data_IF_453300699092
#
_entry.id   IF_453300699092
#
_cell.length_a   1.000
_cell.length_b   1.000
_cell.length_c   1.000
_cell.angle_alpha   90.00
_cell.angle_beta   90.00
_cell.angle_gamma   90.00
#
_symmetry.space_group_name_H-M   'P 1'
#
loop_
_entity.id
_entity.type
_entity.pdbx_description
1 polymer ?
#
# COMPACT_ATOMS: atom_id res chain seq x y z
N UNK A 1 -42.13 -27.39 -4.51
CA UNK A 1 -41.20 -26.39 -3.82
C UNK A 1 -39.93 -26.61 -4.29
N UNK A 2 -39.29 -26.07 -5.93
CA UNK A 2 -38.20 -25.77 -6.71
C UNK A 2 -37.75 -24.45 -5.67
N UNK A 3 -36.69 -24.20 -5.33
CA UNK A 3 -35.91 -23.10 -5.29
C UNK A 3 -35.16 -22.79 -6.47
N UNK A 4 -35.67 -21.86 -7.19
CA UNK A 4 -35.26 -21.63 -8.68
C UNK A 4 -34.83 -20.62 -9.20
N UNK A 5 -34.39 -19.39 -8.43
CA UNK A 5 -33.29 -18.89 -9.14
C UNK A 5 -32.43 -17.88 -7.71
N UNK A 6 -31.67 -17.79 -7.81
CA UNK A 6 -30.39 -16.68 -7.20
C UNK A 6 -29.98 -15.58 -8.30
N UNK A 7 -30.53 -14.41 -7.82
CA UNK A 7 -30.46 -12.92 -8.71
C UNK A 7 -29.02 -12.31 -7.86
N UNK A 8 -28.53 -11.52 -8.67
CA UNK A 8 -27.06 -10.93 -8.75
C UNK A 8 -27.02 -9.59 -9.27
N UNK A 9 -27.48 -8.93 -8.13
CA UNK A 9 -27.77 -7.25 -8.54
C UNK A 9 -26.39 -6.60 -9.38
N UNK A 10 -25.24 -7.23 -9.23
CA UNK A 10 -24.29 -6.82 -9.80
C UNK A 10 -24.26 -6.08 -11.64
N UNK A 11 -25.45 -7.34 -12.13
CA UNK A 11 -25.63 -7.23 -13.39
C UNK A 11 -26.96 -7.15 -14.18
N UNK A 12 -27.84 -7.25 -13.39
CA UNK A 12 -29.19 -6.86 -13.44
C UNK A 12 -29.68 -7.70 -14.33
N UNK A 13 -29.11 -9.07 -14.06
CA UNK A 13 -29.92 -10.04 -15.21
C UNK A 13 -30.17 -11.23 -13.73
N UNK A 14 -30.95 -11.86 -14.53
CA UNK A 14 -31.76 -12.85 -13.63
C UNK A 14 -30.80 -14.52 -14.22
N UNK A 15 -29.84 -14.59 -13.43
CA UNK A 15 -29.39 -15.74 -13.75
C UNK A 15 -28.56 -17.07 -12.38
N UNK A 16 -29.08 -17.81 -12.75
CA UNK A 16 -28.81 -18.88 -11.88
C UNK A 16 -27.49 -19.17 -11.67
N UNK A 17 -27.46 -18.60 -10.82
CA UNK A 17 -25.36 -18.62 -9.80
C UNK A 17 -25.65 -19.47 -8.28
N UNK A 18 -25.24 -20.67 -8.19
CA UNK A 18 -24.61 -21.18 -7.16
C UNK A 18 -23.34 -20.89 -6.84
N UNK A 19 -22.73 -20.14 -7.72
CA UNK A 19 -21.42 -19.91 -7.15
C UNK A 19 -21.15 -18.50 -6.93
N UNK A 20 -20.51 -17.42 -5.82
CA UNK A 20 -20.26 -16.20 -5.59
C UNK A 20 -19.46 -16.37 -4.90
N UNK A 21 -18.70 -14.56 -4.84
CA UNK A 21 -17.89 -14.21 -3.70
C UNK A 21 -18.24 -14.31 -2.31
N UNK A 22 -17.60 -14.35 -1.53
CA UNK A 22 -17.82 -14.24 0.24
C UNK A 22 -18.37 -12.66 0.00
N UNK A 23 -19.54 -12.45 1.14
CA UNK A 23 -20.13 -11.53 1.03
C UNK A 23 -21.34 -10.70 0.16
N UNK A 24 -20.94 -11.39 -0.68
CA UNK A 24 -21.81 -10.95 -2.10
C UNK A 24 -23.61 -11.19 -1.78
N UNK A 25 -23.96 -10.16 -1.83
CA UNK A 25 -25.71 -9.99 -1.71
C UNK A 25 -26.35 -11.06 -3.00
N UNK A 26 -27.50 -12.65 -2.36
CA UNK A 26 -28.29 -12.90 -2.75
C UNK A 26 -29.14 -13.16 -2.48
N UNK A 27 -30.22 -13.56 -3.50
CA UNK A 27 -31.50 -13.50 -3.42
C UNK A 27 -32.06 -14.48 -4.11
N UNK A 28 -32.65 -15.32 -2.81
CA UNK A 28 -33.51 -16.42 -2.91
C UNK A 28 -34.67 -16.26 -3.02
N UNK A 29 -35.46 -17.43 -4.12
CA UNK A 29 -36.49 -17.13 -4.41
C UNK A 29 -37.51 -18.28 -4.08
N UNK A 30 -38.79 -19.10 -3.47
CA UNK A 30 -39.12 -19.63 -3.78
C UNK A 30 -40.17 -19.98 -4.09
N UNK A 31 -40.21 -20.67 -5.26
CA UNK A 31 -41.20 -20.99 -6.56
C UNK A 31 -42.71 -21.81 -5.78
N UNK A 32 -43.75 -21.26 -5.88
CA UNK A 32 -45.01 -21.84 -5.00
C UNK A 32 -46.09 -21.73 -5.99
N UNK A 33 -46.70 -22.55 -6.88
CA UNK A 33 -47.81 -22.39 -7.61
C UNK A 33 -49.12 -22.02 -6.62
N UNK A 34 -48.81 -20.78 -6.31
CA UNK A 34 -50.70 -20.13 -5.69
C UNK A 34 -50.36 -20.16 -4.66
N UNK A 35 -49.75 -20.81 -3.87
CA UNK A 35 -49.95 -21.65 -2.05
C UNK A 35 -50.20 -20.03 -1.19
N UNK A 36 -49.47 -18.94 -1.64
CA UNK A 36 -49.90 -17.74 -0.30
C UNK A 36 -51.45 -17.26 -0.34
N UNK A 37 -52.02 -17.41 -1.77
CA UNK A 37 -53.66 -16.89 -1.20
C UNK A 37 -54.52 -17.90 -0.33
N UNK A 38 -53.51 -19.14 0.13
CA UNK A 38 -54.27 -20.15 1.06
C UNK A 38 -53.76 -20.09 2.28
N UNK A 39 -53.23 -18.95 2.84
CA UNK A 39 -52.89 -18.50 4.45
C UNK A 39 -51.67 -19.15 4.56
N UNK A 40 -50.74 -20.15 3.54
CA UNK A 40 -49.17 -19.77 3.93
C UNK A 40 -48.34 -19.41 3.86
N UNK A 41 -47.50 -19.50 4.25
CA UNK A 41 -46.09 -18.29 4.79
C UNK A 41 -44.53 -19.36 4.83
N UNK A 42 -43.70 -18.65 3.98
CA UNK A 42 -42.36 -19.17 3.47
C UNK A 42 -41.58 -19.42 4.76
N UNK A 43 -40.50 -20.05 5.24
CA UNK A 43 -39.62 -20.10 6.28
C UNK A 43 -38.55 -20.22 5.95
N UNK A 44 -37.67 -19.75 6.06
CA UNK A 44 -36.06 -20.21 5.69
C UNK A 44 -34.93 -20.30 6.74
N UNK A 45 -34.54 -21.37 6.43
CA UNK A 45 -33.22 -21.84 7.62
C UNK A 45 -31.92 -22.08 7.08
N UNK A 46 -31.05 -22.40 7.79
CA UNK A 46 -29.84 -21.86 7.05
C UNK A 46 -29.24 -23.41 7.79
N UNK A 47 -28.11 -23.74 7.24
CA UNK A 47 -27.68 -25.91 7.67
C UNK A 47 -28.37 -26.64 7.55
N UNK A 48 -30.09 -26.28 8.08
CA UNK A 48 -30.69 -27.24 8.17
C UNK A 48 -31.92 -27.51 8.30
N UNK A 49 -32.60 -28.00 7.67
CA UNK A 49 -34.21 -27.56 8.06
C UNK A 49 -34.71 -28.02 9.29
N UNK A 50 -35.74 -26.65 9.63
CA UNK A 50 -36.65 -26.65 10.63
C UNK A 50 -35.65 -25.81 12.47
N UNK A 51 -34.76 -25.82 12.02
CA UNK A 51 -33.09 -25.27 13.36
C UNK A 51 -33.55 -24.44 13.35
N UNK A 52 -32.36 -23.61 12.35
CA UNK A 52 -32.18 -22.20 12.59
C UNK A 52 -32.48 -21.28 11.37
N UNK A 53 -33.72 -20.37 11.91
CA UNK A 53 -34.49 -19.74 11.09
C UNK A 53 -34.00 -18.13 10.43
N UNK A 54 -33.53 -18.13 9.40
CA UNK A 54 -33.27 -17.08 9.08
C UNK A 54 -33.95 -15.96 8.57
N UNK A 55 -34.88 -15.77 8.31
CA UNK A 55 -36.22 -15.24 7.99
C UNK A 55 -37.81 -15.74 7.35
N UNK A 56 -38.96 -14.74 7.20
CA UNK A 56 -40.10 -15.13 6.93
C UNK A 56 -40.23 -14.78 5.23
N UNK A 57 -41.58 -15.28 4.92
CA UNK A 57 -41.22 -14.30 3.35
C UNK A 57 -40.68 -15.16 1.79
N UNK A 58 -40.66 -14.33 1.39
CA UNK A 58 -40.09 -14.44 -0.42
C UNK A 58 -40.42 -13.27 -1.10
N UNK A 59 -39.37 -13.26 -1.45
CA UNK A 59 -37.95 -13.56 -1.63
C UNK A 59 -37.28 -13.62 -0.57
N UNK A 60 -35.91 -13.81 -0.21
CA UNK A 60 -35.36 -13.57 1.00
C UNK A 60 -33.73 -13.17 0.64
N UNK A 61 -33.38 -11.83 1.13
CA UNK A 61 -31.45 -11.52 0.98
C UNK A 61 -30.91 -12.27 1.97
N UNK A 62 -29.59 -12.72 0.88
CA UNK A 62 -28.09 -13.70 1.82
C UNK A 62 -27.52 -13.34 1.51
N UNK A 63 -26.02 -13.35 2.59
CA UNK A 63 -24.68 -12.50 2.10
C UNK A 63 -23.63 -13.75 2.78
N UNK A 64 -23.39 -15.03 2.12
CA UNK A 64 -23.16 -16.13 2.21
C UNK A 64 -21.38 -15.45 2.67
N UNK A 65 -20.68 -16.30 3.80
CA UNK A 65 -19.11 -16.37 3.82
C UNK A 65 -18.36 -17.04 3.07
N UNK A 66 -18.97 -18.45 3.44
CA UNK A 66 -18.88 -19.62 2.83
C UNK A 66 -20.24 -20.64 2.51
N UNK A 67 -19.49 -21.44 1.85
CA UNK A 67 -20.70 -22.57 0.61
C UNK A 67 -21.67 -23.16 1.90
N UNK A 68 -22.37 -22.62 1.99
CA UNK A 68 -23.72 -22.53 2.52
C UNK A 68 -24.80 -23.10 2.29
N UNK A 69 -25.66 -24.12 2.05
CA UNK A 69 -27.09 -24.68 2.06
C UNK A 69 -28.22 -23.93 3.08
N UNK A 70 -28.93 -23.43 2.02
CA UNK A 70 -30.42 -22.73 2.54
C UNK A 70 -31.61 -23.72 2.18
N UNK A 71 -31.99 -23.56 3.16
CA UNK A 71 -33.78 -24.47 3.37
C UNK A 71 -34.51 -23.73 3.30
N UNK A 72 -35.60 -23.75 2.62
CA UNK A 72 -37.43 -23.00 1.88
C UNK A 72 -38.36 -23.98 3.01
N UNK A 73 -39.22 -23.87 3.17
CA UNK A 73 -40.33 -24.75 3.40
C UNK A 73 -41.88 -23.86 3.85
N UNK A 74 -42.98 -24.28 3.88
CA UNK A 74 -43.86 -23.71 3.88
C UNK A 74 -44.96 -24.38 4.79
N UNK A 75 -45.26 -23.33 5.92
CA UNK A 75 -46.30 -23.49 6.45
C UNK A 75 -47.47 -22.87 6.47
N UNK A 76 -48.34 -23.55 7.12
CA UNK A 76 -49.50 -22.89 6.88
C UNK A 76 -50.99 -24.01 7.79
N UNK A 77 -52.38 -23.73 7.55
CA UNK A 77 -53.09 -24.16 8.60
C UNK A 77 -53.35 -25.85 8.60
N UNK A 78 -52.57 -26.29 7.62
CA UNK A 78 -52.61 -27.74 7.03
C UNK A 78 -50.67 -28.02 7.92
N UNK A 79 -50.57 -27.64 8.37
CA UNK A 79 -49.23 -28.03 8.75
C UNK A 79 -47.86 -27.56 8.11
N UNK A 80 -46.85 -28.10 8.29
CA UNK A 80 -45.40 -28.02 7.41
C UNK A 80 -45.24 -28.45 5.75
N UNK A 81 -44.98 -28.00 4.90
CA UNK A 81 -44.42 -28.82 4.07
C UNK A 81 -43.33 -29.79 4.02
N UNK A 82 -42.39 -30.22 3.60
CA UNK A 82 -40.86 -30.94 3.68
C UNK A 82 -40.02 -29.63 2.75
N UNK A 83 -38.80 -29.46 3.73
CA UNK A 83 -37.51 -28.60 3.17
C UNK A 83 -37.27 -29.41 1.23
N UNK A 84 -36.87 -28.26 0.93
CA UNK A 84 -36.20 -27.68 0.19
C UNK A 84 -34.80 -27.36 -0.13
N UNK A 85 -33.75 -27.42 -0.60
CA UNK A 85 -32.54 -27.13 -0.68
C UNK A 85 -31.92 -26.25 -1.79
N UNK A 86 -31.11 -25.04 -1.81
CA UNK A 86 -30.36 -24.82 -2.37
C UNK A 86 -28.77 -24.64 -1.74
N UNK A 87 -27.96 -24.68 -2.41
CA UNK A 87 -26.20 -24.70 -1.96
C UNK A 87 -26.09 -23.13 -2.58
N UNK A 88 -25.84 -22.52 -1.97
CA UNK A 88 -24.56 -21.69 -2.60
C UNK A 88 -23.40 -21.61 -2.35
N UNK A 89 -22.65 -21.96 -3.16
CA UNK A 89 -21.08 -22.33 -3.16
C UNK A 89 -20.24 -20.82 -3.19
N UNK A 90 -19.36 -20.44 -2.15
CA UNK A 90 -18.26 -19.28 -2.32
C UNK A 90 -17.13 -19.67 -2.82
N UNK A 91 -16.90 -18.56 -3.66
CA UNK A 91 -15.39 -18.92 -4.51
C UNK A 91 -14.21 -18.71 -3.27
N UNK A 92 -13.01 -19.01 -3.31
CA UNK A 92 -11.37 -18.76 -3.05
C UNK A 92 -11.52 -17.31 -3.45
N UNK A 93 -12.00 -16.46 -2.55
CA UNK A 93 -11.36 -14.38 -2.29
C UNK A 93 -9.92 -14.74 -1.70
N UNK A 94 -9.72 -13.38 -2.15
CA UNK A 94 -8.90 -13.02 -1.50
C UNK A 94 -9.17 -12.47 0.27
N UNK A 95 -8.28 -11.81 0.81
CA UNK A 95 -8.79 -11.20 2.02
C UNK A 95 -7.93 -10.14 2.32
N UNK A 96 -8.06 -8.96 1.83
CA UNK A 96 -7.42 -7.36 2.04
C UNK A 96 -6.20 -7.45 2.85
N UNK A 97 -4.87 -7.13 2.82
CA UNK A 97 -4.01 -6.62 3.69
C UNK A 97 -4.48 -5.88 4.52
N UNK A 98 -3.97 -6.09 6.28
CA UNK A 98 -4.26 -5.46 7.02
C UNK A 98 -3.08 -4.35 7.53
N UNK A 99 -2.42 -4.10 6.83
CA UNK A 99 -1.15 -3.16 6.90
C UNK A 99 0.17 -3.27 6.02
N UNK A 100 1.22 -2.39 6.07
CA UNK A 100 2.50 -2.91 5.53
C UNK A 100 3.49 -2.77 6.91
N UNK A 101 4.57 -3.33 6.45
CA UNK A 101 5.62 -2.81 7.72
C UNK A 101 6.67 -2.54 6.43
N UNK A 102 7.96 -1.81 7.03
CA UNK A 102 8.74 -1.18 6.14
C UNK A 102 9.81 -1.74 6.96
N UNK A 103 11.15 -1.66 6.75
CA UNK A 103 12.26 -1.85 7.52
C UNK A 103 12.86 -0.28 8.25
N UNK A 104 12.77 1.02 7.14
CA UNK A 104 12.35 1.66 7.71
C UNK A 104 11.37 2.77 6.85
N UNK A 105 11.04 3.51 7.37
CA UNK A 105 9.86 4.28 6.95
C UNK A 105 10.43 6.19 6.53
N UNK A 106 11.87 6.27 6.97
CA UNK A 106 11.83 7.40 7.53
C UNK A 106 13.91 7.30 7.06
N UNK A 107 14.10 8.09 5.94
CA UNK A 107 15.57 7.84 5.61
C UNK A 107 16.17 9.31 4.45
N UNK A 108 17.22 9.03 4.02
CA UNK A 108 17.84 10.62 3.40
C UNK A 108 17.57 10.06 2.23
N UNK A 109 17.32 10.99 0.78
CA UNK A 109 17.61 10.65 -0.31
C UNK A 109 18.65 9.74 -1.22
N UNK A 110 17.75 9.14 -1.73
CA UNK A 110 19.29 7.52 -2.49
C UNK A 110 18.93 6.52 -1.33
N UNK A 111 18.74 6.45 -0.28
CA UNK A 111 18.23 5.34 0.50
C UNK A 111 17.01 4.36 -0.19
N UNK A 112 17.30 2.75 0.89
CA UNK A 112 16.06 2.23 0.05
C UNK A 112 15.18 1.66 1.77
N UNK A 113 14.28 0.62 1.48
CA UNK A 113 13.31 0.51 2.34
C UNK A 113 12.54 -0.90 1.86
N UNK A 114 12.46 -1.92 2.37
CA UNK A 114 11.75 -3.02 2.32
C UNK A 114 10.55 -3.03 2.75
N UNK A 115 9.57 -2.57 1.91
CA UNK A 115 8.01 -3.04 2.50
C UNK A 115 7.59 -4.71 2.28
N UNK A 116 6.50 -4.79 3.48
CA UNK A 116 6.12 -6.34 3.60
C UNK A 116 4.96 -6.65 4.18
N UNK A 117 4.13 -7.00 3.75
CA UNK A 117 2.46 -7.31 3.99
C UNK A 117 2.28 -7.90 5.32
N UNK A 118 1.06 -6.80 6.05
CA UNK A 118 0.61 -7.49 7.44
C UNK A 118 -0.25 -8.28 7.29
N UNK A 119 -0.64 -9.50 7.99
CA UNK A 119 -2.54 -10.14 7.25
C UNK A 119 -2.48 -9.95 5.87
N UNK A 120 -3.96 -10.30 5.57
CA UNK A 120 -4.29 -10.86 4.61
C UNK A 120 -4.00 -12.77 4.06
N UNK A 121 -4.62 -12.52 2.67
CA UNK A 121 -4.54 -13.95 1.65
C UNK A 121 -4.64 -13.80 0.57
N UNK A 122 -4.23 -14.58 -0.18
CA UNK A 122 -4.24 -14.72 -1.70
C UNK A 122 -5.43 -15.99 -1.71
N UNK A 123 -6.52 -15.59 -2.28
CA UNK A 123 -7.30 -16.52 -2.99
C UNK A 123 -6.59 -17.35 -4.48
N UNK A 124 -7.21 -18.35 -4.41
CA UNK A 124 -6.90 -19.18 -5.54
C UNK A 124 -6.51 -18.27 -6.48
N UNK A 125 -5.41 -18.33 -7.97
CA UNK A 125 -4.99 -17.28 -8.86
C UNK A 125 -4.66 -15.82 -8.85
N UNK A 126 -4.95 -15.36 -7.58
CA UNK A 126 -4.25 -13.79 -7.01
C UNK A 126 -2.90 -13.91 -6.49
N UNK A 127 -2.82 -12.53 -6.64
CA UNK A 127 -1.21 -12.23 -6.75
C UNK A 127 -0.88 -10.80 -5.83
N UNK A 128 -0.16 -10.52 -5.13
CA UNK A 128 0.19 -9.42 -4.73
C UNK A 128 0.56 -7.94 -5.47
N UNK A 129 -0.02 -6.87 -5.32
CA UNK A 129 0.68 -5.75 -6.18
C UNK A 129 0.97 -4.68 -5.38
N UNK A 130 1.78 -4.44 -5.86
CA UNK A 130 2.29 -2.81 -5.35
C UNK A 130 2.34 -1.98 -6.11
N UNK A 131 1.88 -0.92 -5.40
CA UNK A 131 1.61 0.90 -6.32
C UNK A 131 2.15 1.34 -5.54
N UNK A 132 2.41 2.73 -6.10
CA UNK A 132 3.04 4.47 -5.39
C UNK A 132 1.76 5.03 -6.32
N UNK A 133 1.17 6.05 -5.11
CA UNK A 133 0.80 7.44 -5.09
C UNK A 133 -0.73 6.99 -5.17
N UNK A 134 -1.40 5.94 -5.47
CA UNK A 134 -3.11 5.74 -5.13
C UNK A 134 -2.98 4.46 -5.48
N UNK A 135 -4.00 3.37 -4.83
CA UNK A 135 -4.35 2.40 -4.82
C UNK A 135 -4.65 1.56 -6.13
N UNK A 136 -3.99 0.86 -6.89
CA UNK A 136 -4.72 0.49 -8.01
C UNK A 136 -3.94 0.97 -9.17
N UNK A 137 -3.23 2.14 -8.90
CA UNK A 137 -2.20 2.96 -9.90
C UNK A 137 -1.34 2.65 -9.79
N UNK A 138 -0.79 3.34 -11.28
CA UNK A 138 1.47 3.13 -11.40
C UNK A 138 1.97 1.73 -10.12
N UNK A 139 1.46 0.72 -10.96
CA UNK A 139 1.99 -0.88 -10.60
C UNK A 139 3.11 -0.63 -10.69
N UNK A 140 3.92 -0.76 -9.55
CA UNK A 140 5.18 -0.93 -9.39
C UNK A 140 5.61 -2.68 -8.96
N UNK A 141 4.74 -3.29 -9.28
CA UNK A 141 5.90 -5.06 -9.03
C UNK A 141 5.04 -5.88 -8.14
N UNK A 142 4.85 -6.94 -7.97
CA UNK A 142 4.31 -8.23 -6.99
C UNK A 142 5.02 -9.00 -6.02
N UNK A 143 4.31 -9.48 -4.97
CA UNK A 143 5.33 -10.19 -4.21
C UNK A 143 4.81 -9.79 -2.51
N UNK A 144 4.89 -10.70 -1.85
CA UNK A 144 4.92 -10.90 -0.53
C UNK A 144 5.74 -9.61 0.36
N UNK A 145 6.79 -9.51 -0.26
CA UNK A 145 7.57 -7.94 0.12
C UNK A 145 8.28 -7.62 -1.24
N UNK A 146 8.54 -6.19 -1.34
CA UNK A 146 9.39 -5.44 -2.05
C UNK A 146 10.02 -4.86 -1.77
N UNK A 147 11.48 -4.37 -2.28
CA UNK A 147 12.18 -3.06 -2.37
C UNK A 147 12.08 -2.01 -2.96
N UNK A 148 12.27 -0.71 -2.28
CA UNK A 148 12.02 0.35 -2.75
C UNK A 148 13.00 1.13 -2.54
N UNK A 149 13.41 2.41 -3.69
CA UNK A 149 14.28 3.45 -3.56
C UNK A 149 13.86 5.05 -3.73
N UNK A 150 12.88 5.41 -3.18
CA UNK A 150 12.08 6.72 -3.02
C UNK A 150 12.80 7.67 -3.68
N UNK A 151 12.81 8.79 -4.27
CA UNK A 151 13.58 10.01 -4.26
C UNK A 151 12.88 11.01 -3.30
N UNK A 152 11.54 11.17 -3.09
CA UNK A 152 11.07 11.98 -2.29
C UNK A 152 9.96 10.97 -1.74
N UNK A 153 9.60 12.03 -0.36
CA UNK A 153 8.23 11.50 0.31
C UNK A 153 7.24 10.72 -0.47
N UNK A 154 6.66 9.41 -0.65
CA UNK A 154 6.03 8.63 -1.18
C UNK A 154 5.18 7.57 -0.44
N UNK A 155 3.54 8.00 -1.01
CA UNK A 155 3.07 7.13 -0.47
C UNK A 155 2.67 5.58 -1.18
N UNK A 156 2.95 4.50 -1.02
CA UNK A 156 2.56 3.31 -1.00
C UNK A 156 1.62 2.33 -0.25
N UNK A 157 0.87 1.95 -1.34
CA UNK A 157 0.02 0.82 -1.94
C UNK A 157 0.28 -0.94 -2.15
N UNK A 158 -0.59 -1.73 -1.13
CA UNK A 158 -0.70 -2.95 -1.66
C UNK A 158 -2.04 -3.29 -1.71
N UNK A 159 -2.47 -4.46 -2.69
CA UNK A 159 -3.65 -5.30 -2.28
C UNK A 159 -3.74 -6.47 -2.84
N UNK A 160 -4.57 -7.46 -3.23
CA UNK A 160 -4.16 -8.52 -3.67
C UNK A 160 -5.00 -8.23 -5.45
N UNK A 161 -4.56 -8.68 -6.76
CA UNK A 161 -5.17 -8.86 -7.52
C UNK A 161 -5.53 -9.73 -8.46
N UNK A 162 -6.45 -9.73 -8.87
CA UNK A 162 -7.19 -10.89 -9.74
C UNK A 162 -7.36 -11.88 -8.79
N UNK A 163 -7.61 -13.53 -9.23
CA UNK A 163 -8.31 -14.25 -8.71
C UNK A 163 -9.60 -14.46 -9.15
N UNK A 164 -10.61 -15.39 -8.20
CA UNK A 164 -11.90 -15.58 -8.34
C UNK A 164 -12.72 -14.50 -8.29
N UNK A 165 -12.15 -13.33 -7.18
CA UNK A 165 -12.91 -12.49 -6.43
C UNK A 165 -12.54 -11.03 -6.86
N UNK A 166 -11.49 -11.21 -7.64
CA UNK A 166 -10.85 -9.67 -8.11
C UNK A 166 -10.02 -9.19 -6.92
N UNK A 167 -10.05 -7.77 -7.30
CA UNK A 167 -9.26 -6.86 -6.31
C UNK A 167 -9.86 -6.70 -5.26
N UNK A 168 -8.82 -7.01 -4.00
CA UNK A 168 -9.10 -6.51 -3.28
C UNK A 168 -8.93 -4.78 -2.14
N UNK A 169 -9.28 -4.29 -1.27
CA UNK A 169 -8.94 -2.90 -0.93
C UNK A 169 -7.33 -3.19 -0.65
N UNK A 170 -6.90 -1.61 -0.53
CA UNK A 170 -5.43 -1.90 -0.32
C UNK A 170 -5.07 -1.44 0.89
N UNK A 171 -4.01 -1.59 1.11
CA UNK A 171 -3.06 -1.39 2.98
C UNK A 171 -2.30 -0.19 2.48
N UNK A 172 -1.95 0.72 3.05
CA UNK A 172 -0.96 2.39 2.60
C UNK A 172 -0.25 2.41 3.81
N UNK A 173 0.86 3.08 3.03
CA UNK A 173 2.12 3.48 4.35
C UNK A 173 2.76 4.15 3.66
N UNK A 174 3.32 5.64 4.14
CA UNK A 174 3.79 6.43 4.18
C UNK A 174 5.22 6.48 3.98
N UNK A 175 6.51 6.73 3.37
CA UNK A 175 8.00 6.65 3.40
C UNK A 175 8.42 8.05 3.27
N UNK A 176 9.22 8.32 4.14
CA UNK A 176 9.19 9.82 4.49
C UNK A 176 11.28 9.56 4.00
N UNK A 177 11.12 10.58 2.75
CA UNK A 177 12.76 11.10 2.37
C UNK A 177 12.75 12.57 2.31
N UNK A 178 14.39 12.58 3.30
CA UNK A 178 15.06 13.61 3.37
C UNK A 178 15.88 14.18 2.68
N UNK A 179 15.58 15.09 1.60
CA UNK A 179 16.50 15.45 0.49
C UNK A 179 17.54 16.68 1.34
N UNK A 180 19.16 16.42 1.53
CA UNK A 180 19.72 17.34 2.33
C UNK A 180 20.63 18.44 0.94
N UNK A 181 20.43 19.46 0.71
CA UNK A 181 21.16 20.14 -0.04
C UNK A 181 21.95 20.99 -0.12
N UNK A 182 23.69 20.90 -0.18
CA UNK A 182 24.88 20.83 0.46
C UNK A 182 25.39 22.22 -0.42
N UNK A 183 25.61 23.21 -0.49
CA UNK A 183 26.69 24.34 -1.21
C UNK A 183 27.54 25.07 -0.97
N UNK A 184 28.12 25.83 -1.34
CA UNK A 184 29.12 26.39 -0.90
C UNK A 184 29.59 27.73 -1.87
N UNK A 185 29.56 28.95 -1.85
CA UNK A 185 30.12 29.92 -2.27
C UNK A 185 31.12 30.38 -2.50
N UNK A 186 30.80 30.95 -3.78
CA UNK A 186 32.40 30.55 -4.94
C UNK A 186 33.24 31.51 -3.58
N UNK A 187 34.97 31.37 -3.46
CA UNK A 187 35.74 31.84 -2.97
C UNK A 187 35.99 33.05 -4.08
N UNK A 188 36.85 34.29 -3.71
CA UNK A 188 37.62 34.52 -4.92
C UNK A 188 39.22 34.11 -4.63
N UNK A 189 39.73 34.22 -6.02
CA UNK A 189 41.17 33.85 -5.69
C UNK A 189 41.96 34.94 -4.94
N UNK A 190 43.01 34.72 -4.10
CA UNK A 190 43.56 35.49 -3.65
C UNK A 190 45.03 35.46 -3.22
N UNK A 191 46.03 36.30 -2.56
CA UNK A 191 47.69 36.34 -2.98
C UNK A 191 48.13 36.06 -1.18
N UNK A 192 46.98 35.56 -0.57
CA UNK A 192 46.89 35.56 0.88
C UNK A 192 48.32 34.09 1.18
N UNK A 193 49.33 35.01 2.03
CA UNK A 193 50.14 33.94 2.40
C UNK A 193 49.96 33.54 3.91
N UNK A 194 48.90 34.08 4.77
CA UNK A 194 48.73 33.31 5.86
C UNK A 194 47.77 32.47 6.09
N UNK A 195 47.38 31.83 6.98
CA UNK A 195 46.01 31.25 7.09
C UNK A 195 44.88 32.01 7.56
N UNK A 196 43.83 31.22 6.35
CA UNK A 196 42.45 31.98 7.12
C UNK A 196 41.09 31.24 7.29
N UNK A 197 40.11 31.45 7.60
CA UNK A 197 39.11 30.95 7.98
C UNK A 197 38.14 30.41 6.58
N UNK A 198 38.00 29.55 6.30
CA UNK A 198 37.09 29.12 5.09
C UNK A 198 35.76 29.66 5.69
N UNK A 199 34.78 30.25 4.94
CA UNK A 199 33.33 30.22 5.17
C UNK A 199 32.69 30.50 3.70
N UNK A 200 31.17 30.02 4.13
CA UNK A 200 30.53 30.17 2.59
C UNK A 200 29.61 28.69 2.11
N UNK A 201 30.08 27.84 3.30
CA UNK A 201 29.86 26.36 2.97
C UNK A 201 28.26 26.94 4.33
N UNK A 202 26.93 26.02 3.17
CA UNK A 202 25.41 26.26 3.51
C UNK A 202 24.57 24.48 3.27
N UNK A 203 23.72 24.23 4.17
CA UNK A 203 23.91 24.80 5.48
C UNK A 203 25.06 25.03 6.48
N UNK A 204 24.82 26.19 7.19
CA UNK A 204 25.93 26.81 8.26
C UNK A 204 26.18 25.62 9.09
N UNK A 205 27.41 25.27 9.63
CA UNK A 205 28.10 24.45 10.79
C UNK A 205 28.90 23.46 10.55
N UNK A 206 28.69 23.05 8.96
CA UNK A 206 29.52 21.90 8.15
C UNK A 206 30.59 22.19 8.68
N UNK A 207 31.38 21.00 8.31
CA UNK A 207 33.19 20.53 8.02
C UNK A 207 33.21 20.89 7.15
N UNK A 208 34.85 21.53 6.92
CA UNK A 208 35.90 21.45 6.14
C UNK A 208 37.07 20.73 5.96
N UNK A 209 37.21 20.14 4.69
CA UNK A 209 38.17 18.85 4.67
C UNK A 209 38.91 19.03 3.29
N UNK A 210 39.99 18.81 2.93
CA UNK A 210 40.89 18.96 2.11
C UNK A 210 42.71 19.10 2.61
N UNK A 211 43.58 19.37 1.39
CA UNK A 211 44.83 19.53 1.72
C UNK A 211 45.56 20.90 2.14
N UNK A 212 45.87 21.03 3.52
CA UNK A 212 46.31 22.53 3.51
C UNK A 212 45.14 22.82 5.04
N UNK A 213 43.93 22.07 5.21
CA UNK A 213 43.12 22.41 6.06
C UNK A 213 43.01 21.75 7.14
N UNK A 214 42.58 22.31 8.09
CA UNK A 214 42.77 22.24 9.60
C UNK A 214 41.28 23.03 10.28
N UNK A 215 40.97 22.05 10.94
CA UNK A 215 39.47 23.00 11.82
C UNK A 215 38.60 23.92 10.71
N UNK A 216 38.48 24.21 9.49
CA UNK A 216 38.06 24.78 8.89
C UNK A 216 38.74 26.32 8.61
N UNK A 217 40.43 25.97 9.17
CA UNK A 217 41.34 27.11 8.38
C UNK A 217 42.06 26.47 7.33
N UNK A 218 42.08 27.27 6.11
CA UNK A 218 43.30 26.54 5.19
C UNK A 218 44.58 27.31 5.26
N UNK A 219 45.53 27.05 5.31
CA UNK A 219 47.00 27.18 5.33
C UNK A 219 47.72 27.22 4.15
N UNK A 220 47.59 28.44 3.61
CA UNK A 220 48.51 28.37 2.58
C UNK A 220 50.22 28.30 2.31
N UNK A 221 50.88 28.18 3.61
CA UNK A 221 51.94 28.08 3.40
C UNK A 221 52.25 26.45 3.58
N UNK A 222 51.23 25.35 4.17
CA UNK A 222 50.94 24.04 3.55
C UNK A 222 50.54 23.68 2.04
N UNK A 223 49.84 23.78 1.54
CA UNK A 223 49.22 23.97 0.39
C UNK A 223 50.14 24.45 -0.86
N UNK A 224 50.71 25.45 -0.74
CA UNK A 224 51.22 26.30 -1.80
C UNK A 224 50.50 27.25 -2.57
N UNK A 225 51.18 27.79 -4.03
CA UNK A 225 50.48 28.68 -4.45
C UNK A 225 49.54 27.74 -5.66
N UNK A 226 48.47 27.82 -6.90
CA UNK A 226 47.66 27.12 -7.26
C UNK A 226 45.95 27.25 -6.98
N UNK A 227 45.51 25.96 -7.32
CA UNK A 227 44.26 25.47 -7.46
C UNK A 227 43.94 24.21 -6.47
N UNK A 228 43.35 24.03 -5.22
CA UNK A 228 43.23 23.42 -4.34
C UNK A 228 42.06 23.06 -3.94
N UNK A 229 41.15 21.83 -4.22
CA UNK A 229 39.91 21.64 -4.23
C UNK A 229 39.87 20.86 -2.47
N UNK A 230 39.04 21.92 -1.91
CA UNK A 230 38.04 21.80 -0.76
C UNK A 230 36.78 21.29 -0.88
N UNK A 231 36.43 20.30 -0.13
CA UNK A 231 35.27 19.65 0.42
C UNK A 231 34.69 20.67 1.81
N UNK A 232 33.63 20.59 1.66
CA UNK A 232 32.59 21.31 2.39
C UNK A 232 31.21 20.66 2.59
N UNK A 233 31.26 19.18 4.36
CA UNK A 233 30.07 18.46 4.23
C UNK A 233 29.46 19.16 5.43
N UNK A 234 28.00 18.46 5.36
CA UNK A 234 26.92 18.78 6.58
C UNK A 234 26.23 17.47 6.66
N UNK A 235 25.74 17.63 7.88
CA UNK A 235 24.74 16.66 8.45
C UNK A 235 23.40 17.61 8.88
N UNK A 236 22.47 17.23 8.92
CA UNK A 236 21.26 17.53 9.66
C UNK A 236 20.72 16.59 10.53
N UNK A 237 19.80 17.30 11.40
CA UNK A 237 19.05 16.51 12.67
C UNK A 237 18.73 15.20 11.89
N UNK A 238 18.04 14.96 11.08
CA UNK A 238 17.70 13.65 10.46
C UNK A 238 18.86 12.56 10.09
N UNK A 239 20.18 13.25 10.52
CA UNK A 239 21.57 12.23 10.11
C UNK A 239 21.26 12.03 8.11
N UNK A 240 21.16 12.76 7.46
CA UNK A 240 21.11 12.91 6.09
C UNK A 240 22.53 13.64 6.25
N UNK A 241 23.78 12.92 5.57
CA UNK A 241 24.81 13.66 4.75
C UNK A 241 25.38 13.95 3.29
N UNK A 242 25.74 15.13 3.19
CA UNK A 242 25.67 15.62 1.77
C UNK A 242 27.05 16.26 1.46
N UNK A 243 27.88 16.63 0.46
CA UNK A 243 28.85 17.05 0.25
C UNK A 243 28.99 17.74 -0.75
N UNK A 244 29.69 19.10 -0.78
CA UNK A 244 30.01 19.85 -2.17
C UNK A 244 31.50 20.03 -2.06
N UNK A 245 31.88 20.05 -3.44
CA UNK A 245 33.57 20.42 -3.73
C UNK A 245 33.70 21.65 -4.42
N UNK A 246 34.56 22.73 -4.06
CA UNK A 246 35.21 24.09 -4.38
C UNK A 246 36.25 24.21 -4.62
N UNK A 247 37.10 25.29 -5.28
CA UNK A 247 38.31 25.51 -5.58
C UNK A 247 38.80 26.82 -4.34
N UNK A 248 39.76 26.39 -4.11
CA UNK A 248 40.77 27.35 -3.21
C UNK A 248 41.64 28.06 -4.24
N UNK A 249 41.67 28.92 -4.57
CA UNK A 249 42.95 29.60 -5.24
C UNK A 249 43.79 30.53 -4.97
N UNK A 250 44.48 29.84 -4.94
CA UNK A 250 45.98 30.94 -4.33
C UNK A 250 47.17 31.25 -4.87
N UNK A 251 47.18 32.35 -5.33
CA UNK A 251 48.29 33.40 -6.56
C UNK A 251 49.41 33.97 -5.87
N UNK A 252 50.64 33.76 -6.98
CA UNK A 252 51.90 33.73 -6.59
C UNK A 252 51.94 35.55 -6.19
N UNK A 253 52.55 35.77 -5.49
CA UNK A 253 52.82 37.21 -5.10
C UNK A 253 53.72 37.64 -6.06
N UNK A 254 53.49 38.57 -6.98
CA UNK A 254 54.71 38.89 -8.06
C UNK A 254 54.81 40.23 -7.71
N UNK A 255 54.93 40.54 -6.39
CA UNK A 255 55.73 42.10 -6.16
C UNK A 255 57.13 41.98 -6.08
N UNK A 256 57.23 42.37 -7.24
CA UNK A 256 59.07 42.73 -7.27
C UNK A 256 59.21 44.72 -6.66
#
# INVERSE_FOLDING_TARGET
ITIDSVYNTTNNLWQYQDTVCPQTQVTLFANYNNLISDGYSVIWHINNCGTSIIGTGDPIVVYPDSTTSYYARFIGPCGASVCKSVTIVTKDGSISPTGISATSNNFCTGGSTTLSIIGGQLGTGATWGWYEGSCGMNFNGSGASKTFTPNSTTMYYVRANGGACGATSCAEILINTYDLNVYHSPIDSMCESSPFVLQGGFPQGGAYTGFGITDSTFNPSISGTGSHIATYSFTDSNNCTNSTQFPVVILESNID
#
